data_IF_176745615864
#
_entry.id   IF_176745615864
#
_cell.length_a   1.000
_cell.length_b   1.000
_cell.length_c   1.000
_cell.angle_alpha   90.00
_cell.angle_beta   90.00
_cell.angle_gamma   90.00
#
_symmetry.space_group_name_H-M   'P 1'
#
loop_
_entity.id
_entity.type
_entity.pdbx_description
1 polymer ?
#
# COMPACT_ATOMS: atom_id res chain seq x y z
N UNK A 1 13.42 16.83 4.46
CA UNK A 1 13.19 17.22 5.25
C UNK A 1 11.14 16.66 5.00
N UNK A 2 10.71 16.04 5.63
CA UNK A 2 9.18 14.96 5.61
C UNK A 2 8.43 16.18 5.02
N UNK A 3 7.18 16.22 3.93
CA UNK A 3 6.67 17.10 3.01
C UNK A 3 4.84 15.46 3.83
N UNK A 4 4.07 16.70 4.22
CA UNK A 4 2.59 16.33 3.96
C UNK A 4 2.07 15.17 2.88
N UNK A 5 2.65 14.98 2.01
CA UNK A 5 2.58 14.39 0.71
C UNK A 5 2.97 13.01 1.21
N UNK A 6 3.78 12.74 1.87
CA UNK A 6 4.26 11.62 1.89
C UNK A 6 3.32 10.42 3.20
N UNK A 7 2.62 11.05 3.74
CA UNK A 7 2.03 10.64 4.80
C UNK A 7 0.62 9.99 4.05
N UNK A 8 0.52 10.60 2.82
CA UNK A 8 -0.58 10.37 2.34
C UNK A 8 -0.06 8.74 1.00
N UNK A 9 1.20 9.04 0.88
CA UNK A 9 1.50 7.63 0.36
C UNK A 9 1.85 6.53 1.52
N UNK A 10 2.21 7.06 2.61
CA UNK A 10 2.28 5.93 3.50
C UNK A 10 1.06 5.14 3.78
N UNK A 11 0.19 6.18 4.36
CA UNK A 11 -1.74 5.53 4.09
C UNK A 11 -2.05 5.23 2.85
N UNK A 12 -1.66 5.45 1.73
CA UNK A 12 -2.09 4.30 0.64
C UNK A 12 -1.53 2.78 0.60
N UNK A 13 -0.06 2.86 0.58
CA UNK A 13 0.80 1.82 1.09
C UNK A 13 -0.06 0.79 2.03
N UNK A 14 -0.47 1.42 3.38
CA UNK A 14 -0.96 0.74 4.20
C UNK A 14 -2.49 0.14 3.81
N UNK A 15 -3.28 1.21 3.11
CA UNK A 15 -4.38 0.43 2.56
C UNK A 15 -4.38 -0.37 1.71
N UNK A 16 -3.56 -0.31 0.71
CA UNK A 16 -3.42 -1.27 -0.12
C UNK A 16 -2.78 -3.13 0.50
N UNK A 17 -2.14 -2.73 1.46
CA UNK A 17 -2.05 -4.11 2.12
C UNK A 17 -3.28 -4.51 2.93
N UNK A 18 -4.02 -3.52 3.50
CA UNK A 18 -5.62 -4.16 3.93
C UNK A 18 -6.43 -4.59 3.03
N UNK A 19 -6.24 -4.01 1.54
CA UNK A 19 -7.46 -4.83 0.29
C UNK A 19 -6.52 -6.00 0.14
N UNK A 20 -5.18 -6.29 0.27
CA UNK A 20 -4.98 -7.71 0.17
C UNK A 20 -5.32 -8.58 0.86
N UNK A 21 -5.24 -8.20 1.91
CA UNK A 21 -5.60 -9.11 3.21
C UNK A 21 -7.20 -9.51 3.01
N UNK A 22 -8.07 -8.18 2.94
CA UNK A 22 -9.22 -8.41 2.65
C UNK A 22 -9.59 -9.81 1.61
N UNK A 23 -8.98 -9.54 0.42
CA UNK A 23 -9.00 -10.05 -0.98
C UNK A 23 -8.64 -11.47 -0.59
N UNK A 24 -7.55 -11.95 -0.02
CA UNK A 24 -6.98 -13.21 0.13
C UNK A 24 -7.93 -14.24 1.21
N UNK A 25 -8.40 -12.88 2.29
CA UNK A 25 -9.71 -13.59 3.11
C UNK A 25 -10.64 -13.76 2.79
N UNK A 26 -11.49 -13.06 1.87
CA UNK A 26 -12.76 -13.23 1.63
C UNK A 26 -12.70 -14.71 0.15
N UNK A 27 -11.73 -14.84 -1.13
CA UNK A 27 -11.33 -15.81 -1.95
C UNK A 27 -11.31 -16.88 -0.64
N UNK A 28 -10.94 -17.08 0.13
CA UNK A 28 -10.69 -18.39 1.49
C UNK A 28 -12.12 -18.43 1.66
N UNK A 29 -12.55 -17.80 1.70
CA UNK A 29 -14.26 -17.66 2.60
C UNK A 29 -15.72 -17.65 1.13
N UNK A 30 -15.25 -17.50 -0.31
CA UNK A 30 -15.92 -17.51 -1.09
C UNK A 30 -17.39 -18.23 -1.28
N UNK A 31 -18.41 -17.77 -1.43
CA UNK A 31 -19.89 -18.75 -1.23
C UNK A 31 -19.77 -18.57 -2.53
N UNK A 32 -19.92 -17.65 -3.66
CA UNK A 32 -19.93 -17.70 -5.02
C UNK A 32 -19.18 -16.82 -6.01
N UNK A 33 -19.42 -17.10 -7.10
CA UNK A 33 -18.47 -16.81 -8.09
C UNK A 33 -18.77 -15.54 -8.19
N UNK A 34 -19.51 -14.29 -7.59
CA UNK A 34 -19.56 -12.73 -7.93
C UNK A 34 -18.83 -12.73 -6.89
N UNK A 35 -18.17 -13.01 -5.35
CA UNK A 35 -17.55 -12.93 -4.29
C UNK A 35 -15.82 -12.76 -5.28
N UNK A 36 -16.13 -13.87 -5.71
CA UNK A 36 -14.31 -14.48 -6.18
C UNK A 36 -13.76 -13.25 -7.33
N UNK A 37 -15.06 -12.80 -8.07
CA UNK A 37 -14.67 -11.85 -9.48
C UNK A 37 -14.51 -10.37 -8.44
N UNK A 38 -15.06 -10.71 -7.21
CA UNK A 38 -15.06 -8.84 -6.49
C UNK A 38 -13.58 -8.81 -5.65
N UNK A 39 -13.37 -10.01 -5.42
CA UNK A 39 -11.74 -10.29 -4.47
C UNK A 39 -10.78 -10.41 -5.41
N UNK A 40 -11.48 -11.07 -6.85
CA UNK A 40 -9.65 -10.47 -7.67
C UNK A 40 -10.05 -9.25 -8.05
N UNK A 41 -10.78 -8.34 -8.21
CA UNK A 41 -10.39 -7.02 -8.46
C UNK A 41 -10.18 -6.29 -7.55
N UNK A 42 -10.22 -6.48 -6.07
CA UNK A 42 -9.82 -5.96 -5.12
C UNK A 42 -8.08 -6.17 -5.43
N UNK A 43 -7.98 -7.39 -5.80
CA UNK A 43 -6.03 -7.98 -5.32
C UNK A 43 -5.70 -6.98 -6.70
N UNK A 44 -6.14 -6.93 -7.42
CA UNK A 44 -5.34 -6.34 -8.73
C UNK A 44 -5.31 -4.91 -8.41
N UNK A 45 -6.23 -4.30 -8.36
CA UNK A 45 -6.23 -2.99 -7.54
C UNK A 45 -5.34 -2.82 -6.62
N UNK A 46 -5.17 -3.78 -5.85
CA UNK A 46 -4.13 -3.20 -4.40
C UNK A 46 -2.92 -3.44 -5.30
N UNK A 47 -2.48 -4.53 -6.51
CA UNK A 47 -1.60 -4.38 -6.48
C UNK A 47 -0.80 -3.01 -7.69
N UNK A 48 -2.13 -2.38 -8.39
CA UNK A 48 -1.76 -1.54 -9.07
C UNK A 48 -1.54 -0.27 -8.31
N UNK A 49 -2.23 0.32 -7.30
CA UNK A 49 -2.44 1.37 -6.57
C UNK A 49 -0.52 1.55 -5.65
N UNK A 50 -0.52 0.14 -5.55
CA UNK A 50 0.96 -0.34 -4.42
C UNK A 50 2.06 0.03 -5.70
N UNK A 51 1.79 -0.50 -6.64
CA UNK A 51 3.29 0.09 -7.30
C UNK A 51 3.32 1.55 -7.77
N UNK A 52 2.12 2.15 -7.95
CA UNK A 52 2.13 3.77 -8.01
C UNK A 52 2.75 4.32 -6.96
N UNK A 53 2.59 3.96 -5.97
CA UNK A 53 2.30 4.45 -4.45
C UNK A 53 4.37 4.31 -4.21
N UNK A 54 4.85 2.96 -4.54
CA UNK A 54 6.08 2.91 -4.22
C UNK A 54 7.04 3.63 -5.14
N UNK A 55 6.69 3.67 -6.32
CA UNK A 55 7.08 4.87 -7.42
C UNK A 55 6.96 6.37 -7.07
N UNK A 56 6.41 6.87 -6.42
CA UNK A 56 5.94 7.87 -6.22
C UNK A 56 6.79 8.53 -4.54
N UNK A 57 7.03 7.21 -3.69
CA UNK A 57 7.62 7.26 -2.38
C UNK A 57 9.05 6.84 -2.95
N UNK A 58 9.32 6.33 -3.84
CA UNK A 58 10.87 6.73 -4.69
C UNK A 58 11.03 7.77 -5.42
N UNK A 59 10.68 8.21 -6.18
CA UNK A 59 10.57 9.30 -6.79
C UNK A 59 11.24 10.82 -5.11
N UNK A 60 9.95 10.59 -4.14
CA UNK A 60 10.37 11.51 -3.02
C UNK A 60 11.55 11.38 -2.71
N UNK A 61 12.00 9.57 -2.02
CA UNK A 61 13.21 9.49 -1.79
C UNK A 61 14.71 10.06 -2.44
N UNK A 62 14.62 9.92 -4.26
CA UNK A 62 15.74 10.56 -4.80
C UNK A 62 15.63 12.18 -4.71
N UNK A 63 14.48 12.74 -4.39
CA UNK A 63 14.56 14.31 -4.32
C UNK A 63 15.08 14.63 -2.89
N UNK A 64 15.11 13.43 -1.84
CA UNK A 64 16.02 14.03 -0.88
C UNK A 64 14.23 14.43 0.21
N UNK A 65 13.01 14.47 -0.37
CA UNK A 65 11.86 14.68 0.36
C UNK A 65 11.66 13.94 1.07
N UNK A 66 11.58 12.34 1.54
CA UNK A 66 11.33 11.20 2.20
C UNK A 66 12.60 11.15 3.46
N UNK A 67 11.66 11.61 4.59
CA UNK A 67 12.18 11.10 6.00
C UNK A 67 12.29 9.81 6.09
N UNK A 68 13.37 9.45 5.93
CA UNK A 68 13.18 7.82 6.49
C UNK A 68 13.39 8.05 8.06
N UNK A 69 12.68 7.35 9.34
CA UNK A 69 12.71 7.74 10.47
C UNK A 69 14.44 6.99 10.80
N UNK A 70 14.63 8.74 11.11
CA UNK A 70 15.89 8.37 11.62
C UNK A 70 15.88 7.11 13.28
N UNK A 71 16.13 6.23 13.35
CA UNK A 71 15.99 4.80 14.27
C UNK A 71 17.51 5.71 15.37
N UNK A 72 17.42 7.02 16.45
CA UNK A 72 17.98 7.51 17.23
C UNK A 72 17.81 6.05 18.01
N UNK A 73 18.94 5.06 17.99
CA UNK A 73 19.12 3.98 19.09
C UNK A 73 20.24 4.55 19.26
N UNK A 74 20.47 5.52 20.82
CA UNK A 74 20.99 6.14 22.06
C UNK A 74 21.06 5.21 22.59
N UNK A 75 22.45 5.02 23.27
CA UNK A 75 22.99 3.86 23.50
C UNK A 75 22.67 3.48 25.08
#
# INVERSE_FOLDING_TARGET
MDRPCNDAIRRTLALTAQMLEIADQGDRHREDAGCGILYGVLRDAAYKIRLLAEQEREAHRRKGWWAECRNTKEE
#
